data_IF_252772469360
#
_entry.id   IF_252772469360
#
_cell.length_a   1.000
_cell.length_b   1.000
_cell.length_c   1.000
_cell.angle_alpha   90.00
_cell.angle_beta   90.00
_cell.angle_gamma   90.00
#
_symmetry.space_group_name_H-M   'P 1'
#
loop_
_entity.id
_entity.type
_entity.pdbx_description
1 polymer ?
2 polymer ?
3 non-polymer ?
4 water ?
#
# COMPACT_ATOMS: atom_id res chain seq x y z
N UNK A 1 4.73 -1.76 24.98
CA UNK A 1 3.78 -0.67 25.28
C UNK A 1 2.36 -1.05 24.93
N UNK A 2 1.52 -0.06 24.66
CA UNK A 2 0.10 -0.33 24.49
C UNK A 2 -0.23 -0.87 23.16
N UNK A 3 -0.49 -2.18 23.10
CA UNK A 3 -0.89 -2.83 21.86
C UNK A 3 -2.36 -2.78 21.73
N UNK A 4 -2.78 -2.28 20.58
CA UNK A 4 -4.16 -2.12 20.26
C UNK A 4 -4.49 -3.20 19.24
N UNK A 5 -5.28 -4.19 19.63
CA UNK A 5 -5.63 -5.35 18.77
C UNK A 5 -7.01 -5.17 18.22
N UNK A 6 -7.08 -4.95 16.91
CA UNK A 6 -8.34 -4.66 16.24
C UNK A 6 -8.76 -5.87 15.49
N UNK A 7 -10.01 -6.27 15.63
CA UNK A 7 -10.49 -7.40 14.86
C UNK A 7 -11.83 -6.96 14.31
N UNK A 8 -12.12 -7.29 13.06
CA UNK A 8 -11.32 -8.11 12.19
C UNK A 8 -10.35 -7.23 11.40
N UNK A 9 -9.34 -7.82 10.83
CA UNK A 9 -8.45 -7.09 10.01
C UNK A 9 -9.17 -6.71 8.76
N UNK A 10 -10.16 -7.48 8.37
CA UNK A 10 -10.94 -7.13 7.14
C UNK A 10 -12.45 -7.25 7.47
N UNK A 11 -13.21 -6.19 7.17
CA UNK A 11 -14.65 -6.25 7.29
C UNK A 11 -15.34 -6.01 5.94
N UNK A 12 -15.61 -7.10 5.15
CA UNK A 12 -16.52 -7.03 4.04
C UNK A 12 -17.96 -6.78 4.47
N UNK A 13 -18.62 -5.83 3.83
CA UNK A 13 -19.97 -5.56 4.15
C UNK A 13 -20.67 -5.28 2.87
N UNK A 14 -21.97 -5.37 2.87
CA UNK A 14 -22.76 -4.70 1.85
C UNK A 14 -23.10 -3.31 2.37
N UNK A 15 -23.16 -2.36 1.46
CA UNK A 15 -23.55 -1.04 1.85
C UNK A 15 -24.91 -1.13 2.53
N UNK A 16 -25.06 -0.40 3.64
CA UNK A 16 -26.33 -0.42 4.34
C UNK A 16 -26.26 -1.33 5.51
N UNK A 17 -25.36 -2.29 5.46
CA UNK A 17 -25.11 -3.19 6.58
C UNK A 17 -24.54 -2.45 7.78
N UNK A 18 -24.87 -2.93 8.93
CA UNK A 18 -24.25 -2.50 10.15
C UNK A 18 -22.79 -2.96 10.13
N UNK A 19 -21.87 -2.25 10.83
CA UNK A 19 -20.50 -2.67 10.90
C UNK A 19 -20.01 -2.45 12.29
N UNK A 20 -19.28 -3.42 12.82
CA UNK A 20 -18.75 -3.33 14.19
C UNK A 20 -17.30 -3.69 14.11
N UNK A 21 -16.44 -2.83 14.67
CA UNK A 21 -15.05 -3.10 14.73
C UNK A 21 -14.62 -3.13 16.19
N UNK A 22 -13.84 -4.13 16.57
CA UNK A 22 -13.43 -4.26 17.95
C UNK A 22 -11.98 -3.75 18.09
N UNK A 23 -11.74 -3.12 19.23
CA UNK A 23 -10.40 -2.71 19.56
C UNK A 23 -10.14 -3.14 21.00
N UNK A 24 -9.11 -3.95 21.14
CA UNK A 24 -8.79 -4.50 22.41
C UNK A 24 -7.44 -3.97 22.76
N UNK A 25 -7.37 -2.94 23.60
CA UNK A 25 -6.07 -2.53 24.05
C UNK A 25 -5.52 -3.49 25.10
N UNK A 26 -4.22 -3.53 25.26
CA UNK A 26 -3.52 -4.51 26.04
C UNK A 26 -3.57 -4.12 27.50
N UNK A 27 -4.01 -2.90 27.79
CA UNK A 27 -4.30 -2.48 29.20
C UNK A 27 -5.40 -1.44 29.18
N UNK A 28 -5.98 -1.14 30.34
CA UNK A 28 -6.95 -0.11 30.47
C UNK A 28 -6.37 1.27 30.01
N UNK A 29 -7.24 2.11 29.52
CA UNK A 29 -6.88 3.34 28.91
C UNK A 29 -7.38 4.55 29.75
N UNK A 30 -7.81 4.26 30.98
CA UNK A 30 -8.20 5.34 31.89
C UNK A 30 -6.98 6.06 32.38
N UNK A 31 -6.93 7.35 32.02
CA UNK A 31 -5.84 8.20 32.43
C UNK A 31 -5.99 8.59 33.92
N UNK A 32 -4.92 9.04 34.60
CA UNK A 32 -5.01 9.58 35.96
C UNK A 32 -6.09 10.62 36.03
N UNK A 33 -6.20 11.45 35.00
CA UNK A 33 -7.25 12.49 34.99
C UNK A 33 -8.70 11.90 34.92
N UNK A 34 -8.83 10.59 34.82
CA UNK A 34 -10.14 9.97 34.70
C UNK A 34 -10.72 9.88 33.27
N UNK A 35 -10.08 10.48 32.28
CA UNK A 35 -10.57 10.32 30.93
C UNK A 35 -10.00 9.07 30.28
N UNK A 36 -10.66 8.62 29.22
CA UNK A 36 -10.22 7.39 28.52
C UNK A 36 -9.85 7.79 27.07
N UNK A 37 -8.55 7.78 26.75
CA UNK A 37 -8.17 8.39 25.45
C UNK A 37 -8.07 7.26 24.46
N UNK A 38 -9.25 6.73 24.14
CA UNK A 38 -9.39 5.72 23.12
C UNK A 38 -10.04 6.40 21.97
N UNK A 39 -9.40 6.39 20.80
CA UNK A 39 -10.01 7.13 19.68
C UNK A 39 -10.05 6.23 18.46
N UNK A 40 -10.75 6.63 17.41
CA UNK A 40 -10.89 5.87 16.19
C UNK A 40 -10.68 6.84 15.03
N UNK A 41 -10.00 6.36 13.98
CA UNK A 41 -9.63 7.19 12.78
C UNK A 41 -10.04 6.43 11.58
N UNK A 42 -10.17 7.10 10.48
CA UNK A 42 -10.32 6.38 9.25
C UNK A 42 -9.26 6.99 8.37
N UNK A 43 -8.53 6.14 7.64
CA UNK A 43 -7.78 6.66 6.52
C UNK A 43 -8.36 6.03 5.29
N UNK A 44 -8.77 6.87 4.36
CA UNK A 44 -9.05 6.36 3.01
C UNK A 44 -7.81 6.28 2.13
N UNK A 45 -7.87 5.43 1.09
CA UNK A 45 -6.70 5.42 0.16
C UNK A 45 -6.42 6.84 -0.40
N UNK A 46 -5.13 7.17 -0.43
CA UNK A 46 -4.74 8.40 -1.03
C UNK A 46 -4.84 9.56 -0.06
N UNK A 47 -5.34 9.31 1.17
CA UNK A 47 -5.70 10.35 2.10
C UNK A 47 -5.00 10.06 3.37
N UNK A 48 -5.02 11.09 4.18
CA UNK A 48 -4.43 11.00 5.49
C UNK A 48 -5.48 10.49 6.57
N UNK A 49 -5.00 9.90 7.72
CA UNK A 49 -6.05 9.52 8.60
C UNK A 49 -6.89 10.69 9.02
N UNK A 50 -8.11 10.44 9.47
CA UNK A 50 -8.99 11.43 10.03
C UNK A 50 -9.60 10.87 11.31
N UNK A 51 -9.72 11.71 12.32
CA UNK A 51 -10.42 11.42 13.63
C UNK A 51 -11.86 11.22 13.40
N UNK A 52 -12.36 10.16 13.98
CA UNK A 52 -13.79 9.91 13.96
C UNK A 52 -14.43 9.99 15.28
N UNK A 53 -13.81 9.41 16.31
CA UNK A 53 -14.46 9.24 17.59
C UNK A 53 -13.33 9.44 18.53
N UNK A 54 -13.51 10.34 19.50
CA UNK A 54 -12.51 10.61 20.49
C UNK A 54 -13.03 10.29 21.87
N UNK A 55 -12.13 9.88 22.76
CA UNK A 55 -12.49 9.50 24.09
C UNK A 55 -13.70 8.60 24.12
N UNK A 56 -13.56 7.49 23.39
CA UNK A 56 -14.40 6.28 23.49
C UNK A 56 -15.63 6.41 22.68
N UNK A 57 -16.34 7.52 22.89
CA UNK A 57 -17.68 7.65 22.35
C UNK A 57 -18.09 8.93 21.76
N UNK A 58 -17.23 9.92 21.78
CA UNK A 58 -17.56 11.26 21.26
C UNK A 58 -17.24 11.40 19.82
N UNK A 59 -18.18 11.85 19.04
CA UNK A 59 -17.99 11.96 17.62
C UNK A 59 -17.42 13.36 17.24
N UNK A 60 -16.35 13.32 16.48
CA UNK A 60 -15.62 14.46 16.27
C UNK A 60 -16.46 15.25 15.29
N UNK A 61 -16.23 16.55 15.24
CA UNK A 61 -17.11 17.41 14.48
C UNK A 61 -17.11 16.96 13.08
N UNK A 62 -18.26 16.97 12.42
CA UNK A 62 -18.37 16.66 10.99
C UNK A 62 -18.47 15.17 10.70
N UNK A 63 -18.30 14.36 11.74
CA UNK A 63 -18.32 12.91 11.60
C UNK A 63 -19.81 12.52 11.50
N UNK A 64 -20.19 11.72 10.47
CA UNK A 64 -21.56 11.21 10.38
C UNK A 64 -22.14 10.53 11.68
N UNK A 65 -23.38 10.84 11.99
CA UNK A 65 -24.11 10.16 13.10
C UNK A 65 -24.13 8.63 13.11
N UNK A 66 -24.06 7.96 11.94
CA UNK A 66 -24.05 6.50 11.88
C UNK A 66 -22.83 5.85 12.60
N UNK A 67 -21.89 6.71 12.97
CA UNK A 67 -20.71 6.38 13.65
C UNK A 67 -20.95 6.59 15.13
N UNK A 68 -20.67 5.58 15.91
CA UNK A 68 -20.72 5.81 17.37
C UNK A 68 -19.68 4.94 17.93
N UNK A 69 -19.18 5.23 19.15
CA UNK A 69 -18.26 4.31 19.74
C UNK A 69 -18.74 3.99 21.11
N UNK A 70 -18.32 2.86 21.65
CA UNK A 70 -18.63 2.44 23.07
C UNK A 70 -17.48 1.58 23.54
N UNK A 71 -17.42 1.29 24.84
CA UNK A 71 -16.56 0.25 25.35
C UNK A 71 -15.91 0.78 26.63
N UNK A 72 -15.05 0.00 27.25
CA UNK A 72 -14.43 0.42 28.46
C UNK A 72 -13.55 -0.72 28.82
N UNK A 73 -12.76 -0.60 29.90
CA UNK A 73 -11.78 -1.67 30.22
C UNK A 73 -10.92 -1.95 28.98
N UNK A 74 -11.02 -3.16 28.44
CA UNK A 74 -10.16 -3.49 27.27
C UNK A 74 -11.00 -3.88 26.09
N UNK A 75 -12.24 -3.43 26.03
CA UNK A 75 -12.98 -3.77 24.89
C UNK A 75 -13.77 -2.57 24.42
N UNK A 76 -13.46 -2.11 23.21
CA UNK A 76 -14.02 -0.90 22.57
C UNK A 76 -14.48 -1.22 21.22
N UNK A 77 -15.60 -0.61 20.82
CA UNK A 77 -16.21 -0.97 19.56
C UNK A 77 -16.53 0.32 18.88
N UNK A 78 -16.21 0.33 17.60
CA UNK A 78 -16.70 1.28 16.67
C UNK A 78 -17.85 0.56 15.99
N UNK A 79 -18.92 1.32 15.78
CA UNK A 79 -20.08 0.82 15.15
C UNK A 79 -20.50 1.82 14.10
N UNK A 80 -20.93 1.31 12.94
CA UNK A 80 -21.46 2.13 11.78
C UNK A 80 -22.76 1.48 11.57
N UNK A 81 -23.80 2.18 11.95
CA UNK A 81 -25.11 1.54 11.97
C UNK A 81 -25.45 1.10 10.52
N UNK A 82 -24.97 1.82 9.55
CA UNK A 82 -25.27 1.48 8.15
C UNK A 82 -24.10 1.88 7.32
N UNK A 83 -23.40 0.93 6.68
CA UNK A 83 -22.11 1.31 6.05
C UNK A 83 -22.50 2.03 4.75
N UNK A 84 -21.93 3.21 4.49
CA UNK A 84 -22.18 4.00 3.27
C UNK A 84 -20.89 4.02 2.44
N UNK A 85 -20.90 4.34 1.18
CA UNK A 85 -19.64 4.29 0.35
C UNK A 85 -18.50 5.04 0.98
N UNK A 86 -18.84 6.22 1.51
CA UNK A 86 -17.82 7.11 2.01
C UNK A 86 -17.10 6.58 3.24
N UNK A 87 -17.54 5.46 3.75
CA UNK A 87 -17.08 4.95 5.02
C UNK A 87 -16.02 3.91 4.82
N UNK A 88 -15.82 3.51 3.55
CA UNK A 88 -14.86 2.47 3.17
C UNK A 88 -13.41 2.92 3.43
N UNK A 89 -12.59 2.07 4.03
CA UNK A 89 -11.22 2.42 4.26
C UNK A 89 -10.68 1.65 5.42
N UNK A 90 -9.61 2.17 5.98
CA UNK A 90 -8.89 1.48 7.07
C UNK A 90 -9.11 2.23 8.35
N UNK A 91 -9.77 1.55 9.26
CA UNK A 91 -10.13 2.12 10.50
C UNK A 91 -9.04 1.75 11.49
N UNK A 92 -8.66 2.71 12.32
CA UNK A 92 -7.63 2.49 13.34
C UNK A 92 -8.15 2.98 14.63
N UNK A 93 -8.11 2.16 15.68
CA UNK A 93 -8.23 2.66 17.02
C UNK A 93 -6.87 3.12 17.44
N UNK A 94 -6.85 3.83 18.58
CA UNK A 94 -5.68 4.46 19.04
C UNK A 94 -5.92 4.80 20.51
N UNK A 95 -4.91 4.60 21.30
CA UNK A 95 -4.91 5.06 22.68
C UNK A 95 -3.96 6.25 22.82
N UNK A 96 -4.44 7.37 23.35
CA UNK A 96 -3.65 8.62 23.61
C UNK A 96 -3.41 8.77 25.13
N UNK A 97 -3.70 7.71 25.87
CA UNK A 97 -3.56 7.71 27.30
C UNK A 97 -2.08 7.58 27.73
N UNK A 98 -1.32 6.65 27.10
CA UNK A 98 0.04 6.40 27.51
C UNK A 98 1.03 6.71 26.39
N UNK A 99 2.16 7.30 26.73
CA UNK A 99 3.24 7.56 25.79
C UNK A 99 3.99 6.20 25.72
N UNK A 100 4.24 5.69 24.49
CA UNK A 100 3.86 6.28 23.20
C UNK A 100 2.47 5.93 22.67
N UNK A 101 1.85 6.88 21.95
CA UNK A 101 0.51 6.70 21.55
C UNK A 101 0.63 5.69 20.48
N UNK A 102 -0.34 4.77 20.51
CA UNK A 102 -0.36 3.60 19.60
C UNK A 102 -1.65 3.50 18.93
N UNK A 103 -1.66 2.66 17.90
CA UNK A 103 -2.77 2.54 16.92
C UNK A 103 -2.95 1.04 16.76
N UNK A 104 -4.17 0.56 16.58
CA UNK A 104 -4.39 -0.79 16.06
C UNK A 104 -3.82 -0.99 14.67
N UNK A 105 -3.76 -2.26 14.23
CA UNK A 105 -3.17 -2.62 13.00
C UNK A 105 -3.99 -2.17 11.81
N UNK A 106 -5.25 -1.76 12.05
CA UNK A 106 -6.18 -1.39 10.96
C UNK A 106 -7.24 -2.45 10.68
N UNK A 107 -8.41 -1.97 10.22
CA UNK A 107 -9.48 -2.84 9.79
C UNK A 107 -9.90 -2.16 8.54
N UNK A 108 -9.91 -2.96 7.50
CA UNK A 108 -10.20 -2.51 6.17
C UNK A 108 -11.66 -2.83 5.93
N UNK A 109 -12.46 -1.78 5.79
CA UNK A 109 -13.85 -1.96 5.63
C UNK A 109 -13.96 -1.92 4.14
N UNK A 110 -14.51 -2.96 3.51
CA UNK A 110 -14.61 -3.02 2.03
C UNK A 110 -15.90 -3.70 1.64
N UNK A 111 -16.21 -3.74 0.33
CA UNK A 111 -17.40 -4.44 -0.18
C UNK A 111 -17.31 -5.96 -0.28
N UNK A 112 -18.40 -6.60 0.14
CA UNK A 112 -18.48 -8.01 0.11
C UNK A 112 -19.14 -8.35 -1.17
N UNK A 113 -18.62 -9.38 -1.83
CA UNK A 113 -19.19 -9.88 -3.03
C UNK A 113 -19.01 -11.37 -2.94
N UNK A 114 -19.55 -12.09 -3.96
CA UNK A 114 -19.43 -13.55 -4.04
C UNK A 114 -17.95 -13.90 -4.15
N UNK A 115 -17.51 -14.93 -3.44
CA UNK A 115 -16.18 -15.45 -3.65
C UNK A 115 -15.96 -15.68 -5.14
N UNK A 116 -14.80 -15.23 -5.61
CA UNK A 116 -14.35 -15.38 -6.99
C UNK A 116 -12.92 -15.91 -6.95
N UNK A 117 -12.66 -16.97 -7.73
CA UNK A 117 -11.34 -17.53 -7.95
C UNK A 117 -10.57 -16.66 -8.95
N UNK A 118 -9.24 -16.51 -8.74
CA UNK A 118 -8.29 -15.79 -9.63
C UNK A 118 -8.18 -16.50 -10.99
N UNK A 119 -8.18 -15.70 -12.06
CA UNK A 119 -7.71 -16.04 -13.35
C UNK A 119 -6.19 -15.88 -13.24
N UNK A 120 -5.51 -17.04 -13.20
CA UNK A 120 -4.07 -17.06 -13.12
C UNK A 120 -3.39 -17.13 -14.51
N UNK A 121 -2.50 -16.17 -14.77
CA UNK A 121 -1.70 -16.10 -15.97
C UNK A 121 -0.24 -16.12 -15.59
N UNK A 122 0.58 -17.00 -16.18
CA UNK A 122 2.02 -17.04 -15.84
C UNK A 122 2.77 -16.64 -17.11
N UNK A 123 3.80 -15.81 -16.99
CA UNK A 123 4.68 -15.47 -18.11
C UNK A 123 6.16 -15.74 -17.74
N UNK A 124 6.88 -16.44 -18.66
CA UNK A 124 8.32 -16.56 -18.55
C UNK A 124 8.97 -15.22 -18.86
N UNK A 125 10.22 -15.05 -18.39
CA UNK A 125 11.09 -13.93 -18.73
C UNK A 125 10.97 -13.64 -20.20
N UNK A 126 10.93 -12.40 -20.57
CA UNK A 126 10.95 -11.97 -21.97
C UNK A 126 12.34 -12.14 -22.50
N UNK A 127 12.46 -12.34 -23.81
CA UNK A 127 13.79 -12.42 -24.43
C UNK A 127 14.52 -11.08 -24.22
N UNK A 128 13.76 -9.98 -24.26
CA UNK A 128 14.27 -8.64 -23.99
C UNK A 128 14.99 -8.57 -22.65
N UNK A 129 14.46 -9.28 -21.66
CA UNK A 129 14.95 -9.17 -20.34
C UNK A 129 16.16 -10.07 -20.18
N UNK A 130 16.04 -11.30 -20.70
CA UNK A 130 17.07 -12.36 -20.63
C UNK A 130 18.40 -11.94 -21.31
N UNK A 131 18.24 -11.34 -22.49
CA UNK A 131 19.30 -10.55 -23.07
C UNK A 131 20.08 -9.68 -22.09
N UNK A 132 19.50 -9.27 -20.94
CA UNK A 132 20.22 -8.38 -20.03
C UNK A 132 20.70 -9.11 -18.81
N UNK A 133 20.49 -10.41 -18.75
CA UNK A 133 20.90 -11.19 -17.59
C UNK A 133 19.95 -11.26 -16.42
N UNK A 134 18.74 -10.79 -16.65
CA UNK A 134 17.72 -10.89 -15.62
C UNK A 134 16.64 -11.78 -16.15
N UNK A 135 15.84 -12.33 -15.23
CA UNK A 135 14.75 -13.16 -15.67
C UNK A 135 13.64 -13.06 -14.63
N UNK A 136 12.59 -12.33 -14.97
CA UNK A 136 11.44 -12.16 -14.09
C UNK A 136 10.37 -13.08 -14.60
N UNK A 137 9.86 -13.95 -13.70
CA UNK A 137 8.70 -14.75 -14.00
C UNK A 137 7.51 -14.08 -13.29
N UNK A 138 6.48 -13.79 -14.08
CA UNK A 138 5.30 -13.06 -13.63
C UNK A 138 4.07 -13.94 -13.63
N UNK A 139 3.29 -13.80 -12.56
CA UNK A 139 2.05 -14.45 -12.42
C UNK A 139 1.08 -13.37 -12.06
N UNK A 140 0.10 -13.10 -12.94
CA UNK A 140 -1.06 -12.28 -12.62
C UNK A 140 -2.20 -13.14 -12.05
N UNK A 141 -2.70 -12.79 -10.87
CA UNK A 141 -3.82 -13.53 -10.30
C UNK A 141 -4.94 -12.54 -10.22
N UNK A 142 -5.83 -12.58 -11.19
CA UNK A 142 -6.74 -11.48 -11.40
C UNK A 142 -8.18 -11.77 -10.89
N UNK A 143 -8.81 -10.75 -10.32
CA UNK A 143 -10.27 -10.70 -10.19
C UNK A 143 -10.84 -11.78 -9.34
N UNK A 144 -10.21 -11.90 -8.17
CA UNK A 144 -10.56 -12.86 -7.18
C UNK A 144 -11.15 -12.20 -5.94
N UNK A 145 -11.82 -12.97 -5.10
CA UNK A 145 -12.39 -12.42 -3.90
C UNK A 145 -12.61 -13.58 -2.95
N UNK A 146 -12.26 -13.47 -1.62
CA UNK A 146 -11.73 -12.31 -0.84
C UNK A 146 -10.29 -11.90 -1.25
N UNK A 147 -9.76 -10.86 -0.59
CA UNK A 147 -8.42 -10.34 -0.82
C UNK A 147 -7.34 -11.32 -0.50
N UNK A 148 -7.59 -12.16 0.50
CA UNK A 148 -6.61 -13.10 0.96
C UNK A 148 -6.25 -14.15 -0.10
N UNK A 149 -4.98 -14.24 -0.39
CA UNK A 149 -4.57 -15.18 -1.42
C UNK A 149 -3.20 -15.51 -1.04
N UNK A 150 -2.81 -16.75 -1.26
CA UNK A 150 -1.41 -17.10 -1.08
C UNK A 150 -0.87 -17.62 -2.38
N UNK A 151 0.32 -17.14 -2.76
CA UNK A 151 0.93 -17.58 -4.02
C UNK A 151 2.20 -18.26 -3.69
N UNK A 152 2.36 -19.47 -4.23
CA UNK A 152 3.58 -20.28 -4.07
C UNK A 152 4.22 -20.47 -5.46
N UNK A 153 5.48 -20.13 -5.59
CA UNK A 153 6.29 -20.48 -6.73
C UNK A 153 7.05 -21.77 -6.41
N UNK A 154 7.02 -22.66 -7.42
CA UNK A 154 7.75 -23.93 -7.51
C UNK A 154 8.63 -23.81 -8.77
N UNK A 155 9.89 -24.17 -8.59
CA UNK A 155 10.87 -24.32 -9.71
C UNK A 155 11.31 -25.78 -9.69
N UNK A 156 10.94 -26.50 -10.75
CA UNK A 156 11.03 -27.96 -10.82
C UNK A 156 10.49 -28.55 -9.52
N UNK A 157 9.26 -28.14 -9.17
CA UNK A 157 8.51 -28.78 -8.12
C UNK A 157 8.95 -28.49 -6.71
N UNK A 158 10.00 -27.70 -6.53
CA UNK A 158 10.43 -27.25 -5.22
C UNK A 158 10.15 -25.77 -4.94
N UNK A 159 9.53 -25.50 -3.81
CA UNK A 159 9.09 -24.14 -3.57
C UNK A 159 10.21 -23.11 -3.52
N UNK A 160 9.95 -22.00 -4.15
CA UNK A 160 10.90 -20.92 -4.18
C UNK A 160 10.29 -19.72 -3.50
N UNK A 161 10.92 -19.25 -2.42
CA UNK A 161 10.39 -18.12 -1.69
C UNK A 161 11.10 -16.83 -2.06
N UNK A 162 12.41 -16.92 -2.26
CA UNK A 162 13.24 -15.75 -2.50
C UNK A 162 13.25 -15.20 -3.92
N UNK A 163 13.19 -13.90 -4.03
CA UNK A 163 12.97 -13.29 -5.33
C UNK A 163 11.54 -12.86 -5.62
N UNK A 164 10.63 -13.05 -4.66
CA UNK A 164 9.20 -12.94 -5.01
C UNK A 164 8.63 -11.65 -4.51
N UNK A 165 8.03 -10.92 -5.43
CA UNK A 165 7.48 -9.65 -5.04
C UNK A 165 6.01 -9.64 -5.47
N UNK A 166 5.14 -9.36 -4.50
CA UNK A 166 3.72 -9.49 -4.70
C UNK A 166 3.11 -8.12 -4.59
N UNK A 167 2.21 -7.78 -5.50
CA UNK A 167 1.60 -6.46 -5.42
C UNK A 167 0.08 -6.63 -5.60
N UNK A 168 -0.73 -6.20 -4.62
CA UNK A 168 -2.18 -6.23 -4.82
C UNK A 168 -2.67 -4.91 -5.31
N UNK A 169 -3.68 -4.95 -6.15
CA UNK A 169 -4.40 -3.77 -6.41
C UNK A 169 -5.32 -3.58 -5.18
N UNK A 170 -5.89 -2.42 -5.09
CA UNK A 170 -6.98 -2.28 -4.17
C UNK A 170 -8.33 -2.71 -4.78
N UNK A 171 -9.34 -2.81 -3.96
CA UNK A 171 -10.60 -3.36 -4.34
C UNK A 171 -11.18 -2.75 -5.62
N UNK A 172 -11.61 -3.60 -6.55
CA UNK A 172 -12.07 -3.06 -7.82
C UNK A 172 -13.35 -2.24 -7.58
N UNK A 173 -13.42 -1.07 -8.21
CA UNK A 173 -14.58 -0.18 -8.03
C UNK A 173 -15.80 -0.80 -8.69
N UNK A 174 -15.57 -1.45 -9.83
CA UNK A 174 -16.64 -2.15 -10.57
C UNK A 174 -17.02 -3.53 -10.04
N UNK A 175 -16.07 -4.43 -9.81
CA UNK A 175 -16.55 -5.76 -9.50
C UNK A 175 -16.21 -6.18 -8.09
N UNK A 176 -15.63 -5.28 -7.30
CA UNK A 176 -15.36 -5.51 -5.87
C UNK A 176 -14.32 -6.57 -5.67
N UNK A 177 -13.61 -6.81 -6.73
CA UNK A 177 -12.66 -7.88 -6.83
C UNK A 177 -11.24 -7.33 -6.53
N UNK A 178 -10.34 -8.26 -6.21
CA UNK A 178 -8.91 -7.98 -6.10
C UNK A 178 -8.09 -8.72 -7.15
N UNK A 179 -6.96 -8.13 -7.46
CA UNK A 179 -5.96 -8.69 -8.34
C UNK A 179 -4.63 -8.60 -7.63
N UNK A 180 -3.73 -9.50 -8.02
CA UNK A 180 -2.36 -9.36 -7.58
C UNK A 180 -1.35 -9.85 -8.58
N UNK A 181 -0.23 -9.17 -8.75
CA UNK A 181 0.88 -9.81 -9.48
C UNK A 181 1.87 -10.36 -8.53
N UNK A 182 2.47 -11.49 -8.91
CA UNK A 182 3.57 -12.04 -8.18
C UNK A 182 4.67 -12.22 -9.16
N UNK A 183 5.75 -11.49 -8.91
CA UNK A 183 6.91 -11.56 -9.78
C UNK A 183 8.12 -12.31 -9.15
N UNK A 184 8.44 -13.44 -9.73
CA UNK A 184 9.65 -14.14 -9.41
C UNK A 184 10.87 -13.70 -10.28
N UNK A 185 11.82 -13.01 -9.65
CA UNK A 185 13.03 -12.49 -10.28
C UNK A 185 14.28 -13.37 -9.96
N UNK A 186 14.95 -13.80 -11.03
CA UNK A 186 16.15 -14.62 -10.93
C UNK A 186 17.21 -13.95 -11.80
N UNK A 187 18.46 -14.42 -11.67
CA UNK A 187 19.45 -14.16 -12.72
C UNK A 187 19.07 -15.05 -13.94
N UNK A 188 19.53 -14.67 -15.13
CA UNK A 188 19.33 -15.45 -16.32
C UNK A 188 19.86 -16.86 -16.07
N UNK A 189 21.01 -16.93 -15.42
CA UNK A 189 21.66 -18.17 -15.08
C UNK A 189 20.93 -19.08 -14.13
N UNK A 190 20.38 -18.53 -13.05
CA UNK A 190 19.46 -19.30 -12.19
C UNK A 190 18.30 -19.76 -13.07
N UNK A 191 17.67 -18.82 -13.70
CA UNK A 191 16.52 -19.12 -14.51
C UNK A 191 16.92 -20.21 -15.44
N UNK A 192 17.99 -20.00 -16.21
CA UNK A 192 18.39 -20.93 -17.29
C UNK A 192 18.85 -22.33 -16.83
N UNK A 193 19.13 -22.50 -15.53
CA UNK A 193 19.42 -23.83 -14.90
C UNK A 193 18.21 -24.71 -14.69
N UNK A 194 16.99 -24.24 -14.95
CA UNK A 194 15.82 -25.05 -14.58
C UNK A 194 14.76 -25.02 -15.66
N UNK A 195 13.80 -25.95 -15.63
CA UNK A 195 12.75 -26.00 -16.69
C UNK A 195 11.33 -25.57 -16.23
N UNK A 196 10.91 -26.12 -15.11
CA UNK A 196 9.49 -26.07 -14.78
C UNK A 196 9.28 -24.92 -13.77
N UNK A 197 8.41 -24.01 -14.22
CA UNK A 197 8.11 -22.79 -13.52
C UNK A 197 6.63 -22.71 -13.18
N UNK A 198 6.29 -22.72 -11.90
CA UNK A 198 4.89 -22.84 -11.46
C UNK A 198 4.57 -21.78 -10.43
N UNK A 199 3.46 -21.14 -10.72
CA UNK A 199 2.76 -20.20 -9.90
C UNK A 199 1.56 -20.95 -9.29
N UNK A 200 1.50 -21.09 -7.97
CA UNK A 200 0.34 -21.78 -7.35
C UNK A 200 -0.47 -20.80 -6.47
N UNK A 201 -1.74 -20.58 -6.80
CA UNK A 201 -2.59 -19.70 -6.01
C UNK A 201 -3.47 -20.50 -5.06
N UNK A 202 -3.26 -20.28 -3.75
CA UNK A 202 -4.17 -20.82 -2.73
C UNK A 202 -5.12 -19.72 -2.28
N UNK A 203 -6.40 -20.03 -2.27
CA UNK A 203 -7.43 -19.06 -1.98
C UNK A 203 -8.63 -19.86 -1.45
N UNK A 204 -9.54 -19.17 -0.74
CA UNK A 204 -10.83 -19.73 -0.22
C UNK A 204 -11.62 -20.57 -1.24
N UNK A 205 -11.69 -20.10 -2.48
CA UNK A 205 -12.51 -20.74 -3.54
C UNK A 205 -12.05 -22.13 -4.03
N UNK A 206 -11.02 -22.65 -3.34
CA UNK A 206 -10.26 -23.78 -3.81
C UNK A 206 -9.81 -24.55 -2.58
N UNK A 207 -9.97 -25.89 -2.59
CA UNK A 207 -9.41 -26.78 -1.49
C UNK A 207 -8.02 -27.33 -1.85
N UNK A 208 -7.53 -26.85 -3.01
CA UNK A 208 -6.26 -27.22 -3.66
C UNK A 208 -5.90 -26.09 -4.71
N UNK A 209 -4.61 -25.72 -4.83
CA UNK A 209 -4.20 -24.53 -5.59
C UNK A 209 -4.70 -24.49 -7.03
N UNK A 210 -4.93 -23.29 -7.54
CA UNK A 210 -4.83 -23.07 -8.96
C UNK A 210 -3.34 -23.07 -9.29
N UNK A 211 -2.94 -24.03 -10.12
CA UNK A 211 -1.56 -24.19 -10.56
C UNK A 211 -1.38 -23.65 -12.00
N UNK A 212 -0.52 -22.67 -12.16
CA UNK A 212 -0.13 -22.24 -13.52
C UNK A 212 1.37 -22.42 -13.74
N UNK A 213 1.67 -22.94 -14.91
CA UNK A 213 2.92 -23.60 -15.17
C UNK A 213 3.36 -23.42 -16.57
N UNK A 214 4.66 -23.30 -16.72
CA UNK A 214 5.38 -23.43 -18.02
C UNK A 214 6.67 -24.20 -17.80
N UNK A 215 7.12 -24.80 -18.90
CA UNK A 215 8.45 -25.39 -19.06
C UNK A 215 9.23 -24.54 -20.00
N UNK A 216 10.34 -24.02 -19.46
CA UNK A 216 11.31 -23.19 -20.20
C UNK A 216 11.60 -23.75 -21.58
N UNK A 217 11.90 -25.06 -21.68
CA UNK A 217 12.08 -25.69 -23.01
C UNK A 217 10.89 -25.82 -23.97
N UNK A 218 9.72 -25.30 -23.61
CA UNK A 218 8.61 -25.29 -24.55
C UNK A 218 8.27 -23.85 -24.91
N UNK A 219 9.03 -22.93 -24.29
CA UNK A 219 8.79 -21.50 -24.34
C UNK A 219 9.83 -20.72 -25.13
N UNK B 1 -10.32 27.30 9.73
CA UNK B 1 -10.16 25.86 9.55
C UNK B 1 -8.75 25.47 9.90
N UNK B 2 -8.62 24.53 10.81
CA UNK B 2 -7.33 23.95 11.17
C UNK B 2 -6.82 23.29 9.89
N UNK B 3 -5.65 23.79 9.42
CA UNK B 3 -4.83 23.12 8.37
C UNK B 3 -3.41 22.86 8.86
N UNK B 4 -2.84 21.70 8.57
CA UNK B 4 -1.44 21.40 8.76
C UNK B 4 -0.86 21.12 7.36
N UNK B 5 0.04 21.94 6.88
CA UNK B 5 0.59 21.84 5.47
C UNK B 5 2.01 21.33 5.66
N UNK B 6 2.27 20.15 5.12
CA UNK B 6 3.61 19.61 5.20
C UNK B 6 4.41 19.94 3.98
N UNK B 7 5.73 19.90 4.11
CA UNK B 7 6.58 19.97 2.95
C UNK B 7 6.43 18.78 2.00
N UNK B 8 7.00 18.96 0.78
CA UNK B 8 6.79 18.05 -0.36
C UNK B 8 7.69 16.81 -0.23
N UNK B 9 7.43 15.87 -1.13
CA UNK B 9 8.17 14.60 -1.20
C UNK B 9 9.67 14.76 -1.16
N UNK B 10 10.30 13.87 -0.40
CA UNK B 10 11.74 13.88 -0.33
C UNK B 10 12.33 12.62 -0.96
N UNK B 11 13.35 12.80 -1.81
CA UNK B 11 14.22 11.75 -2.30
C UNK B 11 15.63 11.93 -1.67
N UNK B 12 15.97 11.04 -0.78
CA UNK B 12 17.12 11.22 0.08
C UNK B 12 18.12 10.09 -0.11
N UNK B 13 19.39 10.46 -0.21
CA UNK B 13 20.47 9.51 -0.22
C UNK B 13 20.47 8.82 1.14
N UNK B 14 20.82 7.52 1.22
CA UNK B 14 20.94 6.99 2.58
C UNK B 14 22.00 7.77 3.36
N UNK B 15 21.89 7.82 4.69
CA UNK B 15 22.82 8.61 5.48
C UNK B 15 22.49 10.09 5.57
N UNK B 16 21.60 10.60 4.71
CA UNK B 16 21.34 12.02 4.70
C UNK B 16 20.41 12.31 5.90
N UNK B 17 20.16 13.61 6.20
CA UNK B 17 19.11 14.07 7.09
C UNK B 17 18.06 14.73 6.24
N UNK B 18 16.79 14.47 6.61
CA UNK B 18 15.73 15.26 6.07
C UNK B 18 15.01 15.97 7.22
N UNK B 19 14.46 17.13 6.87
CA UNK B 19 13.74 17.93 7.79
C UNK B 19 12.43 18.12 7.15
N UNK B 20 11.36 17.61 7.81
CA UNK B 20 10.03 17.80 7.30
C UNK B 20 9.44 18.97 8.07
N UNK B 21 8.77 19.85 7.32
CA UNK B 21 8.01 20.92 7.91
C UNK B 21 6.52 20.67 7.97
N UNK B 22 5.94 21.38 8.92
CA UNK B 22 4.53 21.30 9.13
C UNK B 22 3.98 22.67 9.58
N UNK B 23 3.26 23.33 8.64
CA UNK B 23 2.72 24.67 8.73
C UNK B 23 1.29 24.55 9.21
N UNK B 24 1.00 25.10 10.39
CA UNK B 24 -0.23 24.92 11.16
C UNK B 24 -0.95 26.23 11.03
N UNK B 25 -2.18 26.25 10.52
CA UNK B 25 -2.87 27.54 10.43
C UNK B 25 -4.23 27.23 11.00
N UNK B 26 -5.04 28.26 11.30
CA UNK B 26 -6.42 28.05 11.73
C UNK B 26 -6.55 27.90 13.22
N UNK B 27 -5.48 28.02 13.99
CA UNK B 27 -5.65 27.91 15.39
C UNK B 27 -4.44 28.43 16.09
N UNK B 28 -4.48 28.44 17.43
CA UNK B 28 -3.42 28.96 18.15
C UNK B 28 -2.39 27.87 18.32
N UNK B 29 -1.22 28.08 17.71
CA UNK B 29 -0.24 26.99 17.47
C UNK B 29 0.38 26.52 18.80
N UNK B 30 0.68 27.42 19.70
CA UNK B 30 1.35 27.04 20.93
C UNK B 30 0.33 26.50 21.97
N UNK B 31 -0.96 26.39 21.58
CA UNK B 31 -1.93 25.79 22.45
C UNK B 31 -2.00 24.21 22.35
N UNK B 32 -1.48 23.64 21.27
CA UNK B 32 -1.65 22.25 20.90
C UNK B 32 -0.33 21.60 20.57
N UNK B 33 -0.16 20.35 20.95
CA UNK B 33 0.94 19.50 20.47
C UNK B 33 0.85 19.28 18.95
N UNK B 34 2.01 19.10 18.30
CA UNK B 34 2.14 18.58 16.97
C UNK B 34 2.74 17.22 17.22
N UNK B 35 2.08 16.21 16.65
CA UNK B 35 2.50 14.83 16.66
C UNK B 35 3.06 14.54 15.33
N UNK B 36 4.03 13.67 15.39
CA UNK B 36 4.61 13.10 14.21
C UNK B 36 4.36 11.60 14.19
N UNK B 37 3.91 11.12 13.05
CA UNK B 37 3.46 9.73 12.93
C UNK B 37 4.06 9.20 11.63
N UNK B 38 4.48 7.92 11.69
CA UNK B 38 5.04 7.24 10.55
C UNK B 38 4.13 6.15 9.98
N UNK B 39 3.95 6.16 8.68
CA UNK B 39 3.11 5.16 8.03
C UNK B 39 3.86 4.66 6.82
N UNK B 40 4.05 3.38 6.83
CA UNK B 40 5.01 2.74 5.92
C UNK B 40 4.24 1.49 5.58
N UNK B 41 4.08 1.16 4.26
CA UNK B 41 3.21 0.01 3.99
C UNK B 41 3.56 -1.20 4.87
N UNK B 42 2.49 -1.90 5.29
CA UNK B 42 2.61 -3.03 6.19
C UNK B 42 3.16 -2.71 7.58
N UNK B 43 3.26 -1.40 7.92
CA UNK B 43 3.59 -1.02 9.30
C UNK B 43 2.58 -0.13 10.09
N UNK B 44 1.33 -0.14 9.63
CA UNK B 44 0.20 0.68 10.11
C UNK B 44 0.67 2.07 10.37
N UNK B 45 0.35 2.62 11.55
CA UNK B 45 0.63 3.99 11.96
C UNK B 45 1.51 3.89 13.18
N UNK B 46 2.68 4.50 13.07
CA UNK B 46 3.58 4.37 14.17
C UNK B 46 3.87 5.83 14.71
N UNK B 47 3.50 6.11 15.93
CA UNK B 47 3.83 7.44 16.45
C UNK B 47 5.31 7.57 16.66
N UNK B 48 5.84 8.73 16.25
CA UNK B 48 7.22 9.09 16.49
C UNK B 48 7.38 10.00 17.73
N UNK B 49 6.44 10.92 17.88
CA UNK B 49 6.51 11.84 18.99
C UNK B 49 5.66 13.05 18.85
N UNK B 50 5.90 13.99 19.74
CA UNK B 50 5.18 15.18 19.82
C UNK B 50 6.02 16.29 20.37
N UNK B 51 5.63 17.48 19.98
CA UNK B 51 6.26 18.64 20.56
C UNK B 51 5.19 19.66 20.86
N UNK B 52 5.39 20.39 21.95
CA UNK B 52 4.41 21.43 22.26
C UNK B 52 5.04 22.81 21.91
N UNK B 53 4.60 23.42 20.79
CA UNK B 53 5.33 24.63 20.41
C UNK B 53 5.28 25.66 21.46
N UNK B 54 6.38 26.39 21.52
CA UNK B 54 6.50 27.44 22.52
C UNK B 54 7.09 26.94 23.84
N UNK B 55 6.83 25.71 24.23
CA UNK B 55 7.20 25.41 25.57
C UNK B 55 8.47 24.62 25.54
N UNK B 56 8.91 24.31 24.32
CA UNK B 56 9.60 23.02 24.00
C UNK B 56 9.53 21.92 25.08
N UNK B 57 8.34 21.33 25.20
CA UNK B 57 8.13 20.11 25.84
C UNK B 57 8.08 19.23 24.59
N UNK B 58 8.83 18.16 24.62
CA UNK B 58 8.66 17.06 23.67
C UNK B 58 8.40 15.72 24.38
N UNK B 59 7.67 14.83 23.68
CA UNK B 59 7.79 13.38 23.82
C UNK B 59 8.20 12.71 22.53
N UNK B 60 9.13 11.81 22.69
CA UNK B 60 9.62 10.96 21.59
C UNK B 60 9.33 9.50 21.87
N UNK B 61 8.86 8.79 20.86
CA UNK B 61 8.81 7.32 20.94
C UNK B 61 10.24 6.94 21.18
N UNK B 62 10.46 6.03 22.13
CA UNK B 62 11.82 5.65 22.57
C UNK B 62 12.82 5.44 21.47
N UNK B 63 12.55 4.59 20.46
CA UNK B 63 13.54 4.15 19.41
C UNK B 63 13.72 5.24 18.37
N UNK B 64 12.85 6.25 18.37
CA UNK B 64 13.14 7.54 17.66
C UNK B 64 14.02 8.59 18.36
N UNK B 65 14.28 8.40 19.63
CA UNK B 65 15.28 9.23 20.28
C UNK B 65 16.67 8.90 19.76
N UNK B 66 17.29 9.88 19.17
CA UNK B 66 18.61 9.75 18.61
C UNK B 66 18.51 9.86 17.12
N UNK B 67 17.28 9.74 16.61
CA UNK B 67 16.96 9.64 15.16
C UNK B 67 16.09 10.85 14.68
N UNK B 68 15.01 11.12 15.44
CA UNK B 68 14.04 12.17 15.12
C UNK B 68 14.33 13.29 16.05
N UNK B 69 14.30 14.50 15.49
CA UNK B 69 14.36 15.72 16.30
C UNK B 69 13.18 16.59 15.97
N UNK B 70 12.44 17.06 16.97
CA UNK B 70 11.34 17.96 16.63
C UNK B 70 11.81 19.34 17.04
N UNK B 71 11.39 20.31 16.24
CA UNK B 71 11.54 21.72 16.51
C UNK B 71 10.21 22.41 16.13
N UNK B 72 9.91 23.57 16.71
CA UNK B 72 8.65 24.30 16.45
C UNK B 72 8.96 25.78 16.58
N UNK B 73 8.52 26.58 15.61
CA UNK B 73 8.78 27.99 15.59
C UNK B 73 7.46 28.65 15.78
N UNK B 74 7.26 29.28 16.92
CA UNK B 74 5.94 29.85 17.27
C UNK B 74 5.70 31.13 16.48
N UNK B 75 6.78 31.64 15.92
CA UNK B 75 6.71 32.79 15.04
C UNK B 75 6.26 32.57 13.63
N UNK B 76 6.58 31.41 13.06
CA UNK B 76 6.17 30.97 11.71
C UNK B 76 5.00 30.01 11.80
N UNK B 77 4.72 29.49 13.00
CA UNK B 77 3.70 28.46 13.18
C UNK B 77 4.09 27.22 12.40
N UNK B 78 5.36 26.85 12.44
CA UNK B 78 5.80 25.70 11.71
C UNK B 78 6.49 24.84 12.72
N UNK B 79 6.21 23.54 12.65
CA UNK B 79 6.89 22.52 13.37
C UNK B 79 7.69 21.73 12.26
N UNK B 80 8.80 21.19 12.72
CA UNK B 80 9.73 20.47 11.93
C UNK B 80 10.14 19.22 12.62
N UNK B 81 10.33 18.21 11.77
CA UNK B 81 10.94 16.96 12.24
C UNK B 81 12.18 16.68 11.35
N UNK B 82 13.31 16.64 12.01
CA UNK B 82 14.51 16.11 11.40
C UNK B 82 14.67 14.60 11.61
N UNK B 83 14.98 13.88 10.52
CA UNK B 83 15.40 12.48 10.66
C UNK B 83 16.75 12.36 10.01
N UNK B 84 17.68 11.81 10.79
CA UNK B 84 19.06 11.80 10.39
C UNK B 84 19.32 10.37 10.03
N UNK B 85 20.47 10.09 9.41
CA UNK B 85 20.88 8.70 9.06
C UNK B 85 19.87 7.88 8.35
N UNK B 86 19.35 8.48 7.28
CA UNK B 86 18.27 7.87 6.60
C UNK B 86 18.67 6.54 6.02
N UNK B 87 17.78 5.55 6.17
CA UNK B 87 18.07 4.20 5.60
C UNK B 87 16.79 3.84 4.89
N UNK B 88 16.74 2.65 4.25
CA UNK B 88 15.54 2.16 3.61
C UNK B 88 14.36 1.95 4.59
N UNK B 89 14.64 1.83 5.90
CA UNK B 89 13.59 1.64 6.83
C UNK B 89 12.88 2.94 7.04
N UNK B 90 13.43 4.06 6.63
CA UNK B 90 12.73 5.29 6.99
C UNK B 90 11.86 5.70 5.82
N UNK B 91 11.97 4.96 4.75
CA UNK B 91 11.07 5.26 3.57
C UNK B 91 9.63 5.05 4.00
N UNK B 92 8.87 6.14 4.04
CA UNK B 92 7.54 6.10 4.54
C UNK B 92 6.85 7.39 4.22
N UNK B 93 5.56 7.47 4.57
CA UNK B 93 4.82 8.74 4.52
C UNK B 93 4.87 9.24 5.94
N UNK B 94 5.34 10.46 6.17
CA UNK B 94 5.29 11.01 7.56
C UNK B 94 4.17 11.99 7.68
N UNK B 95 3.49 11.94 8.83
CA UNK B 95 2.44 12.84 9.20
C UNK B 95 2.81 13.67 10.39
N UNK B 96 2.51 14.97 10.29
CA UNK B 96 2.29 15.77 11.48
C UNK B 96 0.75 15.83 11.70
N UNK B 97 0.43 16.01 12.95
CA UNK B 97 -0.92 16.11 13.34
C UNK B 97 -0.97 17.09 14.51
N UNK B 98 -2.12 17.75 14.65
CA UNK B 98 -2.40 18.51 15.83
C UNK B 98 -2.82 17.53 16.87
N UNK B 99 -2.30 17.71 18.08
CA UNK B 99 -2.63 16.73 19.18
C UNK B 99 -3.12 17.48 20.38
N UNK B 100 -4.02 16.93 21.20
CA UNK B 100 -4.33 17.57 22.48
C UNK B 100 -4.73 16.41 23.30
N UNK B 101 -5.91 15.89 23.02
CA UNK B 101 -6.24 14.61 23.64
C UNK B 101 -6.35 13.51 22.60
N UNK B 102 -6.71 13.87 21.36
CA UNK B 102 -6.53 13.01 20.22
C UNK B 102 -5.60 13.69 19.18
N UNK B 103 -5.64 13.18 17.95
CA UNK B 103 -4.84 13.74 16.91
C UNK B 103 -5.90 14.15 15.93
N UNK B 104 -6.35 15.35 16.12
CA UNK B 104 -7.61 15.66 15.63
C UNK B 104 -7.54 16.18 14.24
N UNK B 105 -6.40 16.76 13.85
CA UNK B 105 -6.17 17.16 12.45
C UNK B 105 -4.79 16.72 12.02
N UNK B 106 -4.70 16.21 10.78
CA UNK B 106 -3.47 15.67 10.21
C UNK B 106 -3.04 16.54 9.07
N UNK B 107 -1.73 16.53 8.86
CA UNK B 107 -1.09 17.02 7.63
C UNK B 107 -1.42 16.10 6.50
N UNK B 108 -1.03 16.47 5.28
CA UNK B 108 -1.36 15.64 4.08
C UNK B 108 -0.37 14.52 4.01
N UNK B 109 0.64 14.55 4.93
CA UNK B 109 1.73 13.58 4.94
C UNK B 109 2.84 14.07 4.01
N UNK B 110 4.05 13.63 4.35
CA UNK B 110 5.22 13.81 3.57
C UNK B 110 5.84 12.44 3.27
N UNK B 111 6.03 12.18 2.01
CA UNK B 111 6.66 10.99 1.61
C UNK B 111 8.15 11.16 1.56
N UNK B 112 8.86 10.24 2.20
CA UNK B 112 10.30 10.28 2.17
C UNK B 112 10.69 8.93 1.51
N UNK B 113 11.53 8.96 0.47
CA UNK B 113 12.08 7.80 -0.15
C UNK B 113 13.52 7.89 0.04
N UNK B 114 14.12 6.87 0.66
CA UNK B 114 15.56 6.74 0.77
C UNK B 114 16.13 5.86 -0.39
N UNK B 115 17.18 6.34 -1.06
CA UNK B 115 17.69 5.62 -2.23
C UNK B 115 19.01 6.26 -2.76
N UNK B 116 19.96 5.37 -3.09
CA UNK B 116 21.25 5.67 -3.79
C UNK B 116 21.06 5.98 -5.29
N UNK B 117 19.85 5.75 -5.79
CA UNK B 117 19.75 5.55 -7.20
C UNK B 117 19.75 6.81 -7.99
N UNK B 118 20.24 6.71 -9.22
CA UNK B 118 20.26 7.79 -10.12
C UNK B 118 18.87 7.70 -10.72
N UNK B 119 18.43 8.76 -11.37
CA UNK B 119 17.14 8.72 -12.02
C UNK B 119 17.24 7.71 -13.11
N UNK B 120 16.43 6.67 -12.99
CA UNK B 120 16.43 5.57 -13.92
C UNK B 120 15.08 5.37 -14.56
N UNK B 121 15.04 5.51 -15.93
CA UNK B 121 13.85 5.14 -16.69
C UNK B 121 13.66 3.60 -16.58
N UNK B 122 12.40 3.14 -16.60
CA UNK B 122 12.17 1.74 -16.40
C UNK B 122 12.56 0.99 -17.65
N UNK B 123 12.96 -0.28 -17.43
CA UNK B 123 13.02 -1.25 -18.50
C UNK B 123 11.64 -1.82 -18.57
N UNK B 124 11.14 -1.99 -19.78
CA UNK B 124 9.74 -2.38 -20.05
C UNK B 124 9.68 -3.68 -20.83
N UNK B 125 9.05 -4.65 -20.19
CA UNK B 125 9.12 -6.00 -20.71
C UNK B 125 7.73 -6.46 -20.99
N UNK B 126 7.49 -6.94 -22.22
CA UNK B 126 6.15 -7.43 -22.61
C UNK B 126 5.88 -8.75 -21.98
N UNK B 127 4.62 -8.97 -21.65
CA UNK B 127 4.16 -10.20 -21.02
C UNK B 127 3.02 -10.68 -21.88
N UNK B 128 3.31 -11.69 -22.69
CA UNK B 128 2.43 -12.25 -23.64
C UNK B 128 2.62 -13.78 -23.53
N UNK B 129 1.55 -14.54 -23.79
CA UNK B 129 1.62 -15.99 -23.84
C UNK B 129 2.47 -16.45 -25.03
N UNK B 130 2.92 -17.70 -24.92
CA UNK B 130 3.95 -18.25 -25.77
C UNK B 130 3.95 -19.72 -25.47
N UNK B 131 5.11 -20.31 -25.23
CA UNK B 131 5.10 -21.69 -24.72
C UNK B 131 4.16 -22.72 -25.40
N UNK B 132 3.78 -22.46 -26.65
CA UNK B 132 2.93 -23.41 -27.39
C UNK B 132 1.50 -23.60 -26.89
N UNK B 133 0.95 -22.64 -26.14
CA UNK B 133 -0.43 -22.71 -25.66
C UNK B 133 -1.41 -22.30 -26.70
N UNK B 134 -2.68 -22.70 -26.53
CA UNK B 134 -3.78 -22.09 -27.27
C UNK B 134 -4.37 -21.09 -26.31
N UNK B 135 -4.70 -19.91 -26.81
CA UNK B 135 -5.47 -18.90 -26.04
C UNK B 135 -6.88 -19.40 -25.77
N UNK B 136 -7.43 -19.02 -24.63
CA UNK B 136 -8.86 -19.21 -24.33
C UNK B 136 -9.58 -18.16 -25.16
N UNK B 137 -10.79 -17.78 -24.76
CA UNK B 137 -11.49 -16.70 -25.47
C UNK B 137 -10.93 -15.29 -25.15
N UNK B 138 -10.30 -15.17 -23.97
CA UNK B 138 -9.75 -13.93 -23.54
C UNK B 138 -8.29 -14.18 -23.29
N UNK B 139 -7.46 -13.19 -23.59
CA UNK B 139 -6.04 -13.37 -23.30
C UNK B 139 -5.56 -12.30 -22.33
N UNK B 140 -4.90 -12.69 -21.26
CA UNK B 140 -4.18 -11.68 -20.44
C UNK B 140 -2.78 -11.36 -20.91
N UNK B 141 -2.55 -10.07 -21.16
CA UNK B 141 -1.21 -9.50 -21.52
C UNK B 141 -0.68 -8.58 -20.38
N UNK B 142 0.56 -8.19 -20.42
CA UNK B 142 1.02 -7.23 -19.40
C UNK B 142 2.33 -6.60 -19.79
N UNK B 143 2.82 -5.69 -18.98
CA UNK B 143 4.13 -5.11 -19.10
C UNK B 143 4.65 -5.02 -17.73
N UNK B 144 5.90 -5.43 -17.60
CA UNK B 144 6.60 -5.47 -16.34
C UNK B 144 7.46 -4.28 -16.45
N UNK B 145 7.29 -3.37 -15.51
CA UNK B 145 7.94 -2.07 -15.63
C UNK B 145 8.96 -1.99 -14.50
N UNK B 146 10.19 -2.28 -14.86
CA UNK B 146 11.16 -2.68 -13.90
C UNK B 146 12.38 -1.75 -13.69
N UNK B 147 12.76 -1.62 -12.42
CA UNK B 147 14.00 -0.96 -12.05
C UNK B 147 14.01 0.55 -12.33
N UNK B 148 12.87 1.23 -12.24
CA UNK B 148 12.91 2.67 -12.40
C UNK B 148 13.15 3.42 -11.06
N UNK B 149 13.43 4.70 -11.20
CA UNK B 149 13.45 5.61 -10.06
C UNK B 149 13.46 7.05 -10.51
N UNK B 150 12.72 7.91 -9.82
CA UNK B 150 11.76 7.58 -8.73
C UNK B 150 10.36 7.25 -9.21
N UNK B 151 9.44 7.27 -8.27
CA UNK B 151 8.04 7.28 -8.61
C UNK B 151 7.59 8.62 -9.25
N UNK B 152 6.55 8.57 -10.07
CA UNK B 152 5.96 7.29 -10.45
C UNK B 152 6.01 7.11 -11.95
N UNK B 153 5.22 6.17 -12.46
CA UNK B 153 5.13 5.88 -13.89
C UNK B 153 3.68 5.71 -14.20
N UNK B 154 3.36 5.79 -15.47
CA UNK B 154 2.00 5.62 -15.94
C UNK B 154 2.06 4.55 -17.01
N UNK B 155 1.33 3.45 -16.81
CA UNK B 155 1.12 2.52 -17.90
C UNK B 155 -0.23 2.80 -18.55
N UNK B 156 -0.18 3.00 -19.85
CA UNK B 156 -1.41 3.16 -20.66
C UNK B 156 -1.45 2.18 -21.84
N UNK B 157 -2.59 1.51 -22.01
CA UNK B 157 -2.69 0.49 -23.01
C UNK B 157 -3.48 0.99 -24.17
N UNK B 158 -2.97 0.80 -25.39
CA UNK B 158 -3.50 1.48 -26.57
C UNK B 158 -4.21 2.85 -26.30
N UNK B 159 -3.68 3.66 -25.38
CA UNK B 159 -4.28 4.97 -24.98
C UNK B 159 -5.58 4.84 -24.13
N UNK B 160 -6.59 4.15 -24.70
CA UNK B 160 -7.85 3.87 -24.03
C UNK B 160 -8.17 2.37 -24.10
N UNK B 161 -7.53 1.62 -23.18
CA UNK B 161 -7.81 0.20 -22.94
C UNK B 161 -8.18 -0.05 -21.47
N UNK B 162 -8.01 0.98 -20.63
CA UNK B 162 -8.53 0.99 -19.22
C UNK B 162 -10.02 1.15 -19.41
N UNK B 163 -10.61 0.27 -20.21
CA UNK B 163 -12.03 0.47 -20.69
C UNK B 163 -13.18 0.12 -19.67
N UNK B 164 -12.97 -0.78 -18.69
CA UNK B 164 -11.67 -1.10 -18.01
C UNK B 164 -11.32 -2.60 -18.07
N UNK B 165 -10.21 -2.98 -18.75
CA UNK B 165 -9.66 -4.38 -18.64
C UNK B 165 -8.28 -4.50 -17.86
N UNK B 166 -7.87 -3.38 -17.26
CA UNK B 166 -6.50 -3.13 -16.85
C UNK B 166 -6.31 -3.28 -15.36
N UNK B 167 -5.27 -3.98 -14.93
CA UNK B 167 -4.86 -3.91 -13.56
C UNK B 167 -3.47 -3.35 -13.44
N UNK B 168 -3.34 -2.28 -12.67
CA UNK B 168 -2.09 -1.61 -12.45
C UNK B 168 -1.62 -2.05 -11.09
N UNK B 169 -0.51 -2.72 -11.00
CA UNK B 169 -0.04 -3.17 -9.72
C UNK B 169 0.86 -2.14 -9.10
N UNK B 170 0.44 -1.63 -7.93
CA UNK B 170 1.25 -0.64 -7.21
C UNK B 170 2.71 -1.07 -7.23
N UNK B 171 3.61 -0.12 -7.27
CA UNK B 171 4.99 -0.39 -7.46
C UNK B 171 5.52 -0.72 -6.10
N UNK B 172 6.53 -1.52 -6.10
CA UNK B 172 7.17 -1.92 -4.87
C UNK B 172 8.65 -1.54 -4.98
N UNK B 173 9.16 -1.02 -3.86
CA UNK B 173 10.49 -0.47 -3.85
C UNK B 173 11.31 -1.59 -3.34
N UNK B 174 12.38 -1.85 -4.05
CA UNK B 174 13.14 -3.03 -3.78
C UNK B 174 14.56 -2.57 -4.08
N UNK B 175 15.40 -2.54 -3.03
CA UNK B 175 16.77 -2.07 -3.19
C UNK B 175 16.91 -0.64 -3.84
N UNK B 176 16.13 0.32 -3.36
CA UNK B 176 16.17 1.65 -3.95
C UNK B 176 15.60 1.78 -5.37
N UNK B 177 15.29 0.65 -6.04
CA UNK B 177 14.60 0.68 -7.37
C UNK B 177 13.13 0.21 -7.38
N UNK B 178 12.32 0.79 -8.28
CA UNK B 178 10.92 0.40 -8.38
C UNK B 178 10.64 -0.61 -9.47
N UNK B 179 9.68 -1.51 -9.19
CA UNK B 179 9.10 -2.38 -10.23
C UNK B 179 7.58 -2.35 -10.08
N UNK B 180 6.88 -2.03 -11.17
CA UNK B 180 5.49 -2.29 -11.18
C UNK B 180 5.12 -3.17 -12.37
N UNK B 181 3.89 -3.67 -12.42
CA UNK B 181 3.41 -4.24 -13.69
C UNK B 181 2.02 -3.80 -13.97
N UNK B 182 1.52 -4.12 -15.11
CA UNK B 182 0.20 -3.76 -15.50
C UNK B 182 -0.28 -4.96 -16.35
N UNK B 183 -1.47 -5.47 -16.05
CA UNK B 183 -2.07 -6.44 -16.90
C UNK B 183 -3.22 -5.84 -17.71
N UNK B 184 -3.44 -6.41 -18.87
CA UNK B 184 -4.66 -6.17 -19.56
C UNK B 184 -5.26 -7.49 -20.14
N UNK B 185 -6.58 -7.56 -20.25
CA UNK B 185 -7.20 -8.74 -20.74
C UNK B 185 -8.00 -8.37 -21.98
N UNK B 186 -7.83 -9.10 -23.06
CA UNK B 186 -8.55 -8.78 -24.29
C UNK B 186 -9.04 -10.13 -24.82
N UNK B 187 -10.12 -10.15 -25.66
CA UNK B 187 -10.49 -11.41 -26.32
C UNK B 187 -9.38 -11.81 -27.24
N UNK B 188 -9.15 -13.10 -27.40
CA UNK B 188 -8.08 -13.51 -28.28
C UNK B 188 -8.57 -13.35 -29.70
N UNK B 189 -9.88 -13.17 -29.84
CA UNK B 189 -10.42 -12.76 -31.11
C UNK B 189 -9.78 -11.45 -31.57
N UNK B 190 -9.29 -10.65 -30.61
CA UNK B 190 -8.58 -9.34 -30.88
C UNK B 190 -7.01 -9.41 -30.86
N UNK B 191 -6.48 -10.40 -30.15
CA UNK B 191 -5.07 -10.52 -30.02
C UNK B 191 -4.52 -11.92 -30.36
N UNK B 192 -3.41 -12.00 -31.13
CA UNK B 192 -2.52 -11.00 -31.70
C UNK B 192 -2.99 -10.51 -33.02
N UNK B 193 -4.20 -10.90 -33.45
CA UNK B 193 -4.76 -10.38 -34.69
C UNK B 193 -4.52 -8.84 -34.72
N UNK B 194 -4.96 -8.11 -33.70
CA UNK B 194 -4.59 -6.67 -33.63
C UNK B 194 -3.52 -6.21 -32.60
N UNK B 195 -3.03 -4.97 -32.80
CA UNK B 195 -1.97 -4.38 -31.95
C UNK B 195 -2.41 -4.05 -30.51
N UNK B 196 -1.74 -4.68 -29.55
CA UNK B 196 -1.80 -4.23 -28.18
C UNK B 196 -0.40 -3.78 -27.78
N UNK B 197 -0.37 -2.60 -27.13
CA UNK B 197 0.84 -1.84 -26.80
C UNK B 197 0.70 -1.30 -25.39
N UNK B 198 1.75 -1.43 -24.58
CA UNK B 198 1.73 -0.72 -23.31
C UNK B 198 2.59 0.45 -23.50
N UNK B 199 2.12 1.60 -23.06
CA UNK B 199 2.93 2.79 -23.12
C UNK B 199 3.31 3.22 -21.72
N UNK B 200 4.60 3.30 -21.49
CA UNK B 200 5.13 3.50 -20.15
C UNK B 200 5.84 4.87 -20.09
N UNK B 201 5.12 5.82 -19.51
CA UNK B 201 5.62 7.12 -19.13
C UNK B 201 6.38 7.11 -17.80
N UNK B 202 7.61 7.55 -17.85
CA UNK B 202 8.34 7.80 -16.66
C UNK B 202 8.72 9.29 -16.69
N UNK B 203 7.80 10.15 -16.17
CA UNK B 203 7.99 11.63 -16.23
C UNK B 203 9.35 12.04 -15.68
N UNK B 204 9.75 11.49 -14.52
CA UNK B 204 10.97 11.93 -13.85
C UNK B 204 12.26 11.74 -14.68
N UNK B 205 12.19 10.94 -15.73
CA UNK B 205 13.32 10.82 -16.69
C UNK B 205 12.96 11.27 -18.10
N UNK B 206 11.81 11.93 -18.23
CA UNK B 206 11.29 12.43 -19.52
C UNK B 206 11.42 11.28 -20.52
N UNK B 207 10.80 10.15 -20.15
CA UNK B 207 10.99 8.84 -20.82
C UNK B 207 9.58 8.27 -21.03
N UNK B 208 9.34 7.75 -22.21
CA UNK B 208 8.06 7.09 -22.56
C UNK B 208 8.52 5.97 -23.48
N UNK B 209 8.03 4.75 -23.22
CA UNK B 209 8.43 3.52 -23.90
C UNK B 209 7.13 2.80 -24.22
N UNK B 210 6.91 2.62 -25.52
CA UNK B 210 5.85 1.83 -26.06
C UNK B 210 6.39 0.45 -26.38
N UNK B 211 5.64 -0.58 -26.03
CA UNK B 211 6.05 -1.94 -26.32
C UNK B 211 4.88 -2.64 -26.86
N UNK B 212 5.00 -3.13 -28.07
CA UNK B 212 3.94 -3.91 -28.72
C UNK B 212 3.93 -5.27 -28.09
N UNK B 213 2.74 -5.76 -27.80
CA UNK B 213 2.63 -7.09 -27.26
C UNK B 213 2.58 -8.12 -28.41
N UNK B 214 3.51 -9.04 -28.40
CA UNK B 214 3.51 -10.10 -29.31
C UNK B 214 3.76 -11.40 -28.57
N UNK B 215 3.30 -12.54 -29.18
CA UNK B 215 3.49 -13.89 -28.64
C UNK B 215 4.92 -14.00 -28.33
N UNK B 216 5.23 -14.60 -27.19
CA UNK B 216 6.61 -14.76 -26.79
C UNK B 216 7.17 -16.04 -27.40
N UNK B 217 6.32 -16.81 -28.05
CA UNK B 217 6.73 -18.04 -28.61
C UNK B 217 5.57 -18.62 -29.43
N UNK B 218 5.69 -19.89 -29.88
CA UNK B 218 4.57 -20.51 -30.55
C UNK B 218 3.30 -20.42 -29.70
N UNK B 219 2.17 -20.15 -30.33
CA UNK B 219 0.85 -20.16 -29.68
C UNK B 219 -0.03 -21.03 -30.54
X LIG C 1 -4.16 13.48 29.69
X LIG C 1 -3.36 14.57 30.09
X LIG C 1 -2.87 15.46 29.11
X LIG C 1 -3.20 15.29 27.72
X LIG C 1 -4.00 14.17 27.34
X LIG C 1 -4.46 13.27 28.32
X LIG C 1 -3.13 17.72 26.91
X LIG C 1 -2.64 16.28 26.68
X LIG C 1 1.55 16.17 27.80
X LIG C 1 2.97 15.75 28.06
X LIG C 1 3.85 16.52 28.48
X LIG C 1 3.19 14.45 27.77
X LIG C 1 -0.41 15.55 24.63
X LIG C 1 -0.16 15.88 25.86
X LIG C 1 1.18 15.83 26.39
X LIG C 1 -1.19 16.26 26.78
X LIG C 1 -3.39 11.70 21.65
X LIG C 1 -3.98 10.90 21.05
X LIG C 1 -2.47 12.50 23.78
X LIG C 1 -1.73 13.46 24.52
X LIG C 1 -1.17 14.60 23.86
X LIG C 1 -1.41 14.76 22.45
X LIG C 1 -2.15 13.81 21.72
X LIG C 1 -2.69 12.67 22.39
#
# INVERSE_FOLDING_TARGET
ELVMTQSPLSLPVSLGDQASISCRPSQSLVHSNGNTYLHWYLQKPGQSPKLLIYRVSNRFSGVPDRFSGSGSGTAFTLKISRVEAEDLGVYFCSQGTHVPYTFGGGTKLELKRADAAPTVSIFPPSSEQLTSGGASVVCFLNNFYPKDINVKWKIDGSERQNGVLNSWTDQDSKDSTYSMSSTLTLTKDEYERHNSYTCEATHKTSTSPIVKSFNRNEC
RVQLLESGAELMKPGASVQISCKATGYTFSEYWIEWVKERPGHGLEWIGEILPGSGRTNYREKFKGKATFTADTSSNTAYMQLSSLTSEDSAVYYCTRGYSSMDYWGQGTSVTVSAAKTTPPSVYPLAPGCGDTTGSSVTLGCLVKGYFPESVTVTWNSGSLSSSVHTFPALLQSGLYTMSSSVTVPSSTWPSQTVTCSVAHPASSTTVDKKLEPSGPI
SC5 C1 C2 C3 C4 C5 C6 C7 C8 C9 C10 O1 O2 N1 C11 N2 N3 C12 N4 C13 C14 C15 C16 C17 C18
#
